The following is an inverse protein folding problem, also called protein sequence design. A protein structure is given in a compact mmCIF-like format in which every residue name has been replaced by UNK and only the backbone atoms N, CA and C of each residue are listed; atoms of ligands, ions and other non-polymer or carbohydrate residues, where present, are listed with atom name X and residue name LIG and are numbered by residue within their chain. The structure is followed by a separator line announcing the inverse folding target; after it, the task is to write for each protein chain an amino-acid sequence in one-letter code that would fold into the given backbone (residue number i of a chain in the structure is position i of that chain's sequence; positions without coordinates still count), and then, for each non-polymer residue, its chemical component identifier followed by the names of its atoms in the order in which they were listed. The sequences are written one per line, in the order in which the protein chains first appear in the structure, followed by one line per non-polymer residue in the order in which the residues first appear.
data_IF_548652225593
#
_entry.id   IF_548652225593
#
_cell.length_a   1.000
_cell.length_b   1.000
_cell.length_c   1.000
_cell.angle_alpha   90.00
_cell.angle_beta   90.00
_cell.angle_gamma   90.00
#
_symmetry.space_group_name_H-M   'P 1'
#
loop_
_entity.id
_entity.type
_entity.pdbx_description
1 polymer ?
#
# COMPACT_ATOMS: atom_id res chain seq x y z
N UNK A 1 5.37 0.25 1.68
CA UNK A 1 4.51 1.55 3.05
C UNK A 1 4.32 0.41 3.87
N UNK A 2 4.94 0.96 5.06
CA UNK A 2 5.12 0.15 6.09
C UNK A 2 4.04 0.22 7.24
N UNK A 3 2.85 0.98 7.08
CA UNK A 3 2.00 0.93 7.98
C UNK A 3 0.67 0.39 7.15
N UNK A 4 -0.43 -0.02 8.32
CA UNK A 4 -1.70 -0.61 7.50
C UNK A 4 -2.56 0.59 7.06
N UNK A 5 -2.15 1.16 5.85
CA UNK A 5 -3.19 1.85 5.17
C UNK A 5 -4.13 2.07 4.20
N UNK A 6 -4.48 0.67 4.42
CA UNK A 6 -5.94 0.38 3.41
C UNK A 6 -6.13 -1.03 3.74
N UNK A 7 -7.43 -1.33 3.51
CA UNK A 7 -8.02 -2.33 3.96
C UNK A 7 -7.85 -4.00 2.76
N UNK A 8 -7.52 -5.18 3.76
CA UNK A 8 -6.86 -6.28 2.53
C UNK A 8 -8.01 -6.83 2.52
N UNK A 9 -9.37 -6.50 2.50
CA UNK A 9 -10.62 -7.40 2.58
C UNK A 9 -11.31 -7.05 1.24
N UNK A 10 -11.20 -7.85 0.18
CA UNK A 10 -12.62 -7.11 -0.56
C UNK A 10 -13.90 -6.57 -0.43
N UNK A 11 -14.35 -7.12 0.75
CA UNK A 11 -15.58 -6.60 1.08
C UNK A 11 -15.68 -4.92 1.66
N UNK A 12 -17.05 -4.53 1.59
CA UNK A 12 -16.30 -3.19 2.31
C UNK A 12 -16.09 -2.52 3.17
N UNK A 13 -15.46 -2.43 3.90
CA UNK A 13 -14.90 -2.02 5.25
C UNK A 13 -15.23 -0.49 5.82
N UNK A 14 -16.22 -0.72 6.81
CA UNK A 14 -16.45 0.65 7.47
C UNK A 14 -15.59 1.04 8.66
N UNK A 15 -15.41 -0.09 9.21
CA UNK A 15 -14.62 -0.07 10.60
C UNK A 15 -13.36 0.00 10.49
N UNK A 16 -13.11 1.37 11.57
CA UNK A 16 -11.07 1.80 10.72
C UNK A 16 -10.36 0.58 11.77
N UNK A 17 -9.16 0.96 10.97
CA UNK A 17 -8.38 0.67 11.44
C UNK A 17 -7.23 1.53 12.15
N UNK A 18 -6.53 0.48 13.44
CA UNK A 18 -6.17 1.00 14.45
C UNK A 18 -5.38 0.22 14.30
N UNK A 19 -3.45 1.11 14.50
CA UNK A 19 -2.37 0.31 15.19
C UNK A 19 -1.80 1.22 15.88
N UNK A 20 -0.60 0.32 16.56
CA UNK A 20 0.08 0.91 17.20
C UNK A 20 1.34 0.58 17.47
N UNK A 21 2.50 1.32 17.60
CA UNK A 21 3.59 0.42 17.57
C UNK A 21 3.94 -0.39 18.58
N UNK A 22 4.99 -1.27 18.53
CA UNK A 22 5.16 -2.34 19.86
C UNK A 22 5.82 -1.07 21.11
N UNK A 23 6.27 0.14 21.01
CA UNK A 23 6.48 1.04 22.65
C UNK A 23 5.34 2.08 22.57
N UNK A 24 4.28 1.81 21.90
CA UNK A 24 3.06 2.55 21.87
C UNK A 24 3.06 4.03 21.85
N UNK A 25 4.40 4.02 21.27
CA UNK A 25 4.55 5.92 21.10
C UNK A 25 4.39 6.42 19.31
N UNK A 26 3.82 5.56 18.46
CA UNK A 26 3.41 5.56 17.58
C UNK A 26 2.47 5.07 17.13
N UNK A 27 1.07 5.82 16.48
CA UNK A 27 -0.19 5.56 16.48
C UNK A 27 -0.80 5.98 15.12
N UNK A 28 -1.61 5.26 14.34
CA UNK A 28 -2.53 5.71 13.20
C UNK A 28 -3.99 5.04 13.31
N UNK A 29 -4.46 6.21 12.45
CA UNK A 29 -6.39 5.41 12.68
C UNK A 29 -6.58 5.62 10.77
N UNK A 30 -7.51 4.42 10.30
CA UNK A 30 -7.49 4.83 9.08
C UNK A 30 -9.32 4.80 9.20
N UNK A 31 -10.08 5.67 8.71
CA UNK A 31 -10.98 5.79 8.56
C UNK A 31 -11.75 5.91 7.64
N UNK A 32 -12.77 5.13 6.95
CA UNK A 32 -13.71 5.08 6.08
C UNK A 32 -15.12 6.18 5.90
N UNK A 33 -15.01 6.50 4.45
CA UNK A 33 -16.31 7.06 4.14
C UNK A 33 -16.89 6.16 4.36
N UNK A 34 -18.52 6.25 4.96
CA UNK A 34 -19.37 5.44 5.04
C UNK A 34 -20.28 5.17 3.57
N UNK A 35 -20.30 5.97 2.46
CA UNK A 35 -20.70 5.70 1.24
C UNK A 35 -20.03 4.34 1.15
N UNK A 36 -18.58 4.93 0.11
CA UNK A 36 -18.16 4.03 -0.48
C UNK A 36 -17.25 3.27 -0.19
N UNK A 37 -17.00 3.25 1.58
CA UNK A 37 -15.84 2.66 2.42
C UNK A 37 -14.45 2.83 2.07
N UNK A 38 -13.57 2.24 2.70
CA UNK A 38 -12.60 2.61 3.17
C UNK A 38 -11.66 1.92 1.74
N UNK A 39 -10.58 2.74 1.56
CA UNK A 39 -9.61 1.81 0.10
C UNK A 39 -8.83 0.92 0.45
N UNK A 40 -9.27 -0.28 -0.59
CA UNK A 40 -8.81 -1.20 -0.59
C UNK A 40 -7.31 -1.86 -0.96
N UNK A 41 -6.48 -2.53 -1.01
CA UNK A 41 -4.91 -3.23 -1.21
C UNK A 41 -4.93 -2.72 -2.75
N UNK A 42 -5.91 -2.48 -3.53
CA UNK A 42 -6.14 -3.06 -5.22
C UNK A 42 -6.41 -1.85 -5.27
N UNK A 43 -6.64 -0.58 -4.67
CA UNK A 43 -7.31 0.64 -5.10
C UNK A 43 -5.37 1.46 -5.35
N UNK A 44 -4.65 0.99 -4.19
CA UNK A 44 -3.80 1.07 -4.30
C UNK A 44 -2.51 0.88 -5.33
N UNK A 45 -2.82 0.28 -6.26
CA UNK A 45 -2.40 -0.23 -7.62
C UNK A 45 -2.50 0.94 -8.26
N UNK A 46 -3.25 1.82 -8.42
CA UNK A 46 -3.66 3.43 -8.56
C UNK A 46 -2.56 4.42 -8.35
N UNK A 47 -2.41 4.21 -6.68
CA UNK A 47 -1.14 4.60 -6.46
C UNK A 47 0.25 4.39 -6.39
N UNK A 48 0.52 3.42 -6.93
CA UNK A 48 1.57 2.37 -7.31
C UNK A 48 2.10 3.03 -8.44
N UNK A 49 0.70 2.93 -9.60
CA UNK A 49 1.18 3.72 -11.08
C UNK A 49 1.38 5.36 -10.82
N UNK A 50 1.02 5.93 -10.17
CA UNK A 50 0.79 7.17 -10.00
C UNK A 50 2.16 7.65 -9.31
N UNK A 51 2.90 6.72 -8.02
CA UNK A 51 4.00 7.56 -7.79
C UNK A 51 5.08 6.86 -8.67
N UNK A 52 5.01 5.68 -9.44
CA UNK A 52 6.10 5.35 -10.62
C UNK A 52 6.20 6.07 -11.43
N UNK A 53 5.05 7.08 -12.11
CA UNK A 53 5.21 8.14 -13.09
C UNK A 53 6.04 9.10 -13.09
N UNK A 54 5.35 9.69 -11.43
CA UNK A 54 6.11 10.78 -10.44
C UNK A 54 7.57 10.67 -10.33
N UNK A 55 8.06 9.31 -10.19
CA UNK A 55 9.53 9.03 -10.16
C UNK A 55 10.34 9.37 -11.23
N UNK A 56 9.77 8.61 -12.25
CA UNK A 56 10.38 8.71 -13.59
C UNK A 56 10.96 10.45 -14.03
N UNK A 57 9.45 11.11 -13.59
CA UNK A 57 9.56 12.63 -13.75
C UNK A 57 10.64 12.85 -12.64
N UNK A 58 10.79 12.95 -11.59
CA UNK A 58 11.39 13.16 -10.76
C UNK A 58 13.28 12.92 -11.08
N UNK A 59 13.58 11.59 -11.91
CA UNK A 59 14.61 11.79 -12.56
C UNK A 59 14.72 12.61 -13.35
N UNK A 60 14.15 12.80 -14.24
CA UNK A 60 14.32 13.92 -15.26
C UNK A 60 14.76 15.18 -14.69
N UNK A 61 13.67 15.72 -13.84
CA UNK A 61 13.42 17.10 -13.32
C UNK A 61 14.72 17.35 -12.20
N UNK A 62 14.62 16.64 -11.27
CA UNK A 62 15.42 16.75 -9.93
C UNK A 62 14.41 16.72 -9.06
N UNK A 63 13.12 16.65 -9.34
CA UNK A 63 12.26 16.79 -8.13
C UNK A 63 10.99 16.10 -8.32
N UNK A 64 10.40 15.80 -7.09
CA UNK A 64 8.83 14.60 -6.91
C UNK A 64 7.95 15.90 -6.80
N UNK A 65 7.03 15.89 -8.58
CA UNK A 65 6.29 16.22 -8.66
C UNK A 65 5.13 16.54 -7.62
N UNK A 66 4.29 17.70 -7.38
CA UNK A 66 3.70 17.74 -6.92
C UNK A 66 1.91 17.20 -6.98
N UNK A 67 1.77 16.90 -7.95
CA UNK A 67 0.71 16.26 -9.15
C UNK A 67 1.31 15.45 -10.25
N UNK A 68 0.40 14.49 -11.02
CA UNK A 68 0.24 14.05 -12.63
C UNK A 68 -1.02 13.94 -12.83
N UNK A 69 -0.33 13.75 -14.53
CA UNK A 69 -1.66 13.75 -15.22
C UNK A 69 -1.52 12.74 -16.01
N UNK A 70 -2.95 11.62 -16.31
CA UNK A 70 -2.78 10.61 -17.18
C UNK A 70 -3.78 9.99 -17.64
N UNK A 71 -4.12 9.26 -18.33
CA UNK A 71 -5.49 8.96 -18.65
C UNK A 71 -5.94 7.51 -17.96
N UNK A 72 -7.79 7.14 -17.77
CA UNK A 72 -8.20 6.20 -17.52
C UNK A 72 -7.65 5.06 -18.06
N UNK A 73 -7.49 5.15 -19.47
CA UNK A 73 -6.98 4.18 -20.15
C UNK A 73 -5.32 4.09 -20.14
N UNK A 74 -4.19 4.84 -19.60
CA UNK A 74 -3.13 4.42 -19.39
C UNK A 74 -2.75 3.81 -17.96
N UNK A 75 -3.28 4.52 -17.08
CA UNK A 75 -3.81 3.58 -15.85
C UNK A 75 -4.22 2.52 -15.34
N UNK A 76 -5.07 2.12 -16.37
CA UNK A 76 -5.85 0.72 -16.21
C UNK A 76 -5.15 -0.24 -16.91
N UNK A 77 -4.19 -0.14 -17.87
CA UNK A 77 -3.44 -0.64 -18.67
C UNK A 77 -2.34 -1.00 -17.99
N UNK A 78 -1.34 0.11 -17.40
CA UNK A 78 -0.58 0.01 -16.65
C UNK A 78 -0.61 -1.22 -15.43
N UNK A 79 -1.59 -0.95 -14.79
CA UNK A 79 -2.61 -1.90 -12.97
C UNK A 79 -2.85 -3.10 -13.88
N UNK A 80 -2.71 -3.69 -15.11
CA UNK A 80 -3.40 -4.83 -15.62
C UNK A 80 -4.31 -5.54 -15.85
N UNK A 81 -5.72 -4.13 -16.23
CA UNK A 81 -7.03 -4.15 -15.96
C UNK A 81 -7.54 -4.32 -17.22
N UNK A 82 -8.47 -4.91 -17.80
CA UNK A 82 -9.28 -4.95 -18.96
C UNK A 82 -9.42 -3.20 -19.26
N UNK A 83 -8.86 -2.80 -20.59
CA UNK A 83 -9.00 -1.42 -20.89
C UNK A 83 -10.52 -1.32 -22.29
N UNK A 84 -10.88 -2.82 -22.18
CA UNK A 84 -12.00 -2.51 -23.45
C UNK A 84 -13.25 -2.84 -22.59
N UNK A 85 -13.72 -2.66 -21.52
CA UNK A 85 -14.96 -2.50 -20.79
C UNK A 85 -15.34 -1.08 -20.00
N UNK A 86 -16.12 -0.96 -19.43
CA UNK A 86 -16.76 -0.03 -18.96
C UNK A 86 -16.74 -0.43 -17.17
N UNK A 87 -16.81 -1.93 -17.22
CA UNK A 87 -16.51 -1.90 -15.95
C UNK A 87 -15.11 -1.68 -15.10
N UNK A 88 -14.25 -2.05 -15.67
CA UNK A 88 -12.88 -1.60 -15.61
C UNK A 88 -12.62 0.14 -15.10
N UNK A 89 -13.71 0.69 -15.62
CA UNK A 89 -13.23 2.09 -15.40
C UNK A 89 -14.68 2.62 -14.62
N UNK A 90 -15.64 2.01 -13.98
CA UNK A 90 -16.53 1.60 -13.32
C UNK A 90 -15.77 1.56 -11.64
N UNK A 91 -15.23 0.33 -11.88
CA UNK A 91 -14.01 0.28 -10.55
C UNK A 91 -13.29 1.31 -10.22
N UNK A 92 -12.84 1.80 -11.31
CA UNK A 92 -11.71 3.06 -10.90
C UNK A 92 -12.22 3.98 -10.39
N UNK A 93 -13.45 4.88 -10.80
CA UNK A 93 -13.68 5.74 -10.54
C UNK A 93 -14.39 4.96 -9.10
N UNK A 94 -14.68 4.40 -8.56
CA UNK A 94 -15.01 3.58 -6.90
C UNK A 94 -13.58 3.77 -6.55
N UNK A 95 -12.52 3.54 -6.84
CA UNK A 95 -11.53 3.49 -6.02
C UNK A 95 -11.07 4.84 -5.73
N UNK A 96 -10.99 5.17 -6.70
CA UNK A 96 -10.67 7.08 -6.78
C UNK A 96 -11.93 7.13 -5.67
N UNK A 97 -12.61 7.50 -5.63
CA UNK A 97 -13.46 7.86 -4.52
C UNK A 97 -13.38 7.39 -3.30
N UNK A 98 -13.10 5.53 -3.14
CA UNK A 98 -12.49 5.46 -1.63
C UNK A 98 -10.89 6.02 -1.42
N UNK A 99 -9.95 6.56 -2.49
CA UNK A 99 -9.00 6.95 -2.53
C UNK A 99 -8.66 8.49 -1.66
N UNK A 100 -9.97 9.18 -2.32
CA UNK A 100 -9.99 10.29 -1.80
C UNK A 100 -11.07 10.88 -0.61
N UNK A 101 -11.67 9.62 -0.38
CA UNK A 101 -12.75 10.16 1.09
C UNK A 101 -12.32 8.97 2.22
N UNK A 102 -10.96 8.22 1.79
CA UNK A 102 -9.91 7.95 3.14
C UNK A 102 -9.11 8.84 4.06
N UNK A 103 -9.30 8.99 5.16
CA UNK A 103 -8.44 9.85 6.04
C UNK A 103 -7.68 8.95 7.18
N UNK A 104 -6.77 9.70 7.56
CA UNK A 104 -5.56 9.08 7.97
C UNK A 104 -5.64 9.97 8.93
N UNK A 105 -5.55 9.39 10.35
CA UNK A 105 -5.10 10.57 11.74
C UNK A 105 -3.79 9.47 12.66
N UNK A 106 -3.05 10.19 12.48
CA UNK A 106 -2.05 9.61 13.71
C UNK A 106 -0.80 10.93 13.90
N UNK A 107 -0.02 10.03 14.24
CA UNK A 107 1.69 10.62 14.53
C UNK A 107 3.09 9.86 14.06
N UNK A 108 2.65 8.86 13.45
CA UNK A 108 3.02 7.62 12.61
C UNK A 108 4.54 8.82 11.92
N UNK A 109 4.15 9.90 10.98
CA UNK A 109 5.10 10.89 10.33
C UNK A 109 5.22 12.06 11.29
N UNK A 110 5.05 12.01 12.56
CA UNK A 110 5.76 13.66 13.39
C UNK A 110 6.87 12.72 14.30
N UNK A 111 7.51 14.16 14.57
CA UNK A 111 8.76 13.62 15.42
C UNK A 111 7.90 13.72 16.71
N UNK A 112 7.65 14.75 17.31
CA UNK A 112 7.16 15.05 18.07
C UNK A 112 5.67 13.49 18.25
N UNK A 113 5.76 13.00 19.82
CA UNK A 113 5.15 12.02 19.63
C UNK A 113 3.46 12.73 20.48
N UNK A 114 3.40 13.75 20.82
CA UNK A 114 2.02 14.53 21.21
C UNK A 114 1.48 15.12 20.31
N UNK A 115 2.16 15.22 19.28
CA UNK A 115 1.96 16.03 17.77
C UNK A 115 1.09 14.86 16.68
N UNK A 116 -0.49 15.07 16.28
CA UNK A 116 -1.35 14.26 15.60
C UNK A 116 -1.22 14.77 14.22
N UNK A 117 -2.19 14.57 13.59
CA UNK A 117 -2.48 15.39 11.93
C UNK A 117 -3.22 14.55 11.56
N UNK A 118 -4.56 14.68 10.77
CA UNK A 118 -5.44 14.23 9.75
C UNK A 118 -5.05 14.42 8.19
N UNK A 119 -5.23 13.73 7.51
CA UNK A 119 -4.93 13.76 6.01
C UNK A 119 -5.58 12.57 5.15
N UNK A 120 -5.92 13.23 3.75
CA UNK A 120 -5.84 11.83 2.89
C UNK A 120 -4.63 11.82 2.21
N UNK A 121 -4.37 10.66 1.58
CA UNK A 121 -3.13 10.32 0.65
C UNK A 121 -2.96 11.12 -0.53
N UNK A 122 -4.78 11.53 -1.20
CA UNK A 122 -4.26 11.87 -2.27
C UNK A 122 -5.56 13.40 -2.67
N UNK A 123 -5.84 14.43 -3.70
CA UNK A 123 -6.81 14.66 -3.79
C UNK A 123 -6.73 14.36 -5.41
N UNK A 124 -7.79 14.27 -5.91
CA UNK A 124 -8.08 14.11 -7.70
C UNK A 124 -9.01 15.49 -8.35
N UNK A 125 -8.58 15.45 -9.62
CA UNK A 125 -9.46 16.45 -10.19
C UNK A 125 -9.56 15.37 -11.68
N UNK A 126 -10.74 15.15 -12.30
CA UNK A 126 -10.84 14.52 -13.57
C UNK A 126 -11.58 15.20 -14.65
N UNK A 127 -11.67 14.47 -15.26
CA UNK A 127 -12.91 14.97 -16.93
C UNK A 127 -13.08 13.78 -17.51
N UNK A 128 -14.17 13.48 -18.00
CA UNK A 128 -15.22 12.34 -18.42
C UNK A 128 -15.28 13.06 -19.97
N UNK A 129 -15.18 11.73 -21.19
CA UNK A 129 -15.75 12.02 -22.21
C UNK A 129 -17.08 12.40 -22.56
N UNK A 130 -17.97 12.58 -23.83
CA UNK A 130 -19.08 12.47 -23.91
C UNK A 130 -19.98 11.48 -23.38
N UNK A 131 -19.00 9.98 -23.66
CA UNK A 131 -20.13 9.01 -22.72
C UNK A 131 -20.22 9.49 -21.45
N UNK A 132 -19.78 9.79 -20.53
CA UNK A 132 -20.03 10.05 -19.03
C UNK A 132 -19.04 8.94 -18.72
N UNK A 133 -17.68 8.55 -19.06
CA UNK A 133 -16.42 7.90 -18.37
C UNK A 133 -15.45 8.50 -18.01
N UNK A 134 -14.71 8.24 -17.48
CA UNK A 134 -13.66 8.94 -16.44
C UNK A 134 -12.58 9.03 -18.23
N UNK A 135 -11.76 10.00 -18.39
CA UNK A 135 -11.01 9.95 -19.09
C UNK A 135 -9.99 10.08 -18.85
N UNK A 136 -9.71 11.59 -18.06
CA UNK A 136 -8.51 12.14 -17.71
C UNK A 136 -8.86 12.27 -16.01
N UNK A 137 -6.91 12.36 -15.50
CA UNK A 137 -7.16 12.39 -14.22
C UNK A 137 -6.07 12.83 -13.76
N UNK A 138 -5.89 14.09 -13.10
CA UNK A 138 -5.00 14.55 -12.16
C UNK A 138 -4.97 13.71 -10.68
N UNK A 139 -3.91 13.24 -10.78
CA UNK A 139 -3.51 13.16 -8.65
C UNK A 139 -2.95 14.13 -8.80
N UNK A 140 -3.00 14.83 -7.28
CA UNK A 140 -2.52 15.51 -6.27
C UNK A 140 -1.94 14.74 -5.09
N UNK A 141 -0.28 14.64 -5.04
CA UNK A 141 0.28 13.96 -3.77
C UNK A 141 0.00 14.52 -2.72
N UNK A 142 -0.73 14.24 -1.27
CA UNK A 142 -0.45 14.77 -0.31
C UNK A 142 1.22 15.10 -0.02
N UNK A 143 1.16 15.88 1.00
CA UNK A 143 3.09 16.33 1.55
C UNK A 143 3.68 14.93 2.15
N UNK A 144 2.67 14.43 2.69
CA UNK A 144 3.74 12.68 3.29
C UNK A 144 3.78 11.94 2.66
N UNK A 145 3.32 11.94 0.87
CA UNK A 145 3.44 10.97 0.28
C UNK A 145 5.07 11.76 -0.26
N UNK A 146 5.03 13.15 -1.05
CA UNK A 146 6.24 13.79 -1.55
C UNK A 146 7.37 13.58 -0.54
N UNK A 147 7.48 14.16 0.66
CA UNK A 147 7.92 13.47 1.62
C UNK A 147 8.66 12.24 1.73
N UNK A 148 8.00 11.42 2.01
CA UNK A 148 8.75 9.85 1.85
C UNK A 148 9.10 9.53 0.44
N UNK A 149 8.88 9.67 -0.49
CA UNK A 149 9.59 9.70 -1.77
C UNK A 149 11.07 10.61 -1.60
N UNK A 150 11.00 11.72 -1.00
CA UNK A 150 12.55 12.08 -0.75
C UNK A 150 13.35 11.68 0.09
N UNK A 151 13.02 11.06 1.45
CA UNK A 151 13.65 10.46 2.37
C UNK A 151 14.49 8.94 2.02
N UNK A 152 13.13 7.81 1.14
CA UNK A 152 13.30 6.46 1.01
C UNK A 152 13.88 6.62 -0.54
N UNK A 153 13.38 7.18 -1.27
CA UNK A 153 13.55 6.70 -2.56
C UNK A 153 12.07 5.99 -2.74
N UNK A 154 11.97 5.78 -4.29
CA UNK A 154 10.85 4.93 -4.38
C UNK A 154 10.92 3.63 -4.63
N UNK A 155 10.81 2.64 -4.15
CA UNK A 155 10.89 1.30 -4.31
C UNK A 155 10.15 1.04 -5.44
N UNK A 156 10.78 -0.13 -6.18
CA UNK A 156 10.21 -0.81 -7.39
C UNK A 156 9.36 -2.13 -7.20
N UNK A 157 8.13 -1.55 -7.03
CA UNK A 157 7.69 -2.87 -6.76
C UNK A 157 7.19 -3.80 -7.92
N UNK A 158 7.56 -5.15 -7.73
CA UNK A 158 7.54 -6.12 -9.22
C UNK A 158 5.84 -6.00 -9.89
N UNK A 159 5.89 -5.77 -10.79
CA UNK A 159 4.22 -5.75 -11.60
C UNK A 159 3.55 -7.27 -11.35
N UNK A 160 4.61 -8.00 -11.07
CA UNK A 160 3.48 -9.48 -10.44
C UNK A 160 2.62 -9.14 -9.10
N UNK A 161 3.33 -8.50 -8.27
CA UNK A 161 1.88 -7.59 -7.42
C UNK A 161 0.36 -7.49 -7.75
N UNK A 162 0.36 -6.74 -9.02
CA UNK A 162 -0.50 -6.48 -9.79
C UNK A 162 -1.49 -7.38 -10.23
N UNK A 163 -1.13 -8.74 -10.03
CA UNK A 163 -1.59 -10.19 -10.56
C UNK A 163 -2.57 -10.68 -9.07
N UNK A 164 -2.12 -10.12 -7.77
CA UNK A 164 -2.00 -10.78 -6.74
C UNK A 164 -3.74 -10.47 -5.82
N UNK A 165 -4.35 -11.86 -6.16
CA UNK A 165 -5.41 -11.79 -5.69
C UNK A 165 -6.04 -12.14 -4.29
N UNK A 166 -5.17 -11.97 -3.44
CA UNK A 166 -5.41 -12.20 -2.16
C UNK A 166 -4.58 -10.97 -1.14
N UNK A 167 -5.60 -9.77 -0.86
CA UNK A 167 -5.23 -8.68 -0.11
C UNK A 167 -3.92 -8.78 0.97
N UNK A 168 -4.30 -10.07 1.86
CA UNK A 168 -3.04 -10.24 3.32
C UNK A 168 -1.79 -10.88 1.71
N UNK A 169 -2.13 -11.31 0.83
CA UNK A 169 -0.65 -11.76 0.30
C UNK A 169 -0.32 -11.05 -0.70
N UNK A 170 -0.85 -10.27 -1.10
CA UNK A 170 -0.38 -8.93 -1.43
C UNK A 170 0.15 -7.91 -0.69
N UNK A 171 -0.19 -7.91 0.36
CA UNK A 171 0.03 -6.84 1.74
C UNK A 171 1.20 -7.40 2.19
N UNK A 172 1.55 -8.59 2.51
CA UNK A 172 3.04 -9.43 3.07
C UNK A 172 3.83 -8.79 1.82
N UNK A 173 3.80 -9.32 0.50
CA UNK A 173 4.49 -8.73 -0.63
C UNK A 173 4.95 -7.66 -0.36
N UNK A 174 4.30 -6.63 -0.59
CA UNK A 174 4.52 -5.30 0.03
C UNK A 174 5.41 -5.10 1.22
N UNK A 175 5.10 -5.41 2.38
CA UNK A 175 5.79 -5.32 3.70
C UNK A 175 7.00 -6.20 4.01
N UNK A 176 7.26 -7.26 3.20
CA UNK A 176 8.15 -7.98 3.46
C UNK A 176 9.34 -7.34 2.63
N UNK A 177 9.02 -7.33 1.27
CA UNK A 177 10.03 -6.37 0.08
C UNK A 177 10.43 -5.11 0.85
N UNK A 178 9.95 -4.18 1.24
CA UNK A 178 9.99 -2.73 1.88
C UNK A 178 11.29 -3.37 3.31
N UNK A 179 10.80 -4.26 4.11
CA UNK A 179 11.35 -4.15 5.52
C UNK A 179 12.40 -5.10 5.48
N UNK A 180 12.69 -5.87 4.38
CA UNK A 180 13.97 -6.81 4.08
C UNK A 180 15.12 -5.73 3.39
N UNK A 181 14.44 -4.93 2.19
CA UNK A 181 15.16 -3.42 1.78
C UNK A 181 16.86 -5.07 1.57
N UNK A 182 17.75 -3.89 1.83
CA UNK A 182 19.07 -4.30 1.56
C UNK A 182 19.66 -5.75 2.24
N UNK A 183 19.03 -5.78 3.09
CA UNK A 183 19.17 -7.22 4.54
C UNK A 183 18.67 -8.45 3.37
N UNK A 184 19.21 -9.04 4.53
CA UNK A 184 19.19 -10.78 3.86
C UNK A 184 17.91 -11.60 4.64
N UNK A 185 17.80 -11.15 5.82
CA UNK A 185 16.16 -11.21 6.50
C UNK A 185 15.49 -10.55 7.17
N UNK A 186 14.06 -10.46 7.34
CA UNK A 186 13.35 -9.83 8.11
C UNK A 186 12.36 -10.78 8.96
N UNK A 187 12.89 -10.02 10.27
CA UNK A 187 11.77 -11.11 11.46
C UNK A 187 11.01 -9.97 12.38
N UNK A 188 9.70 -10.43 12.61
CA UNK A 188 8.91 -9.81 12.89
C UNK A 188 7.91 -10.59 13.92
N UNK A 189 7.36 -9.98 14.76
CA UNK A 189 6.38 -10.65 15.40
C UNK A 189 5.00 -11.06 14.93
N UNK A 190 4.59 -12.02 15.21
CA UNK A 190 3.05 -12.35 14.45
C UNK A 190 1.93 -11.31 14.95
N UNK A 191 1.46 -11.06 16.13
CA UNK A 191 0.68 -10.09 15.86
C UNK A 191 1.17 -8.75 15.69
N UNK A 192 2.39 -8.17 15.69
CA UNK A 192 2.28 -7.00 14.67
C UNK A 192 2.20 -6.96 13.62
N UNK A 193 2.86 -8.43 12.70
CA UNK A 193 2.04 -8.19 11.79
C UNK A 193 0.96 -8.37 10.89
N UNK A 194 0.62 -9.34 11.64
CA UNK A 194 -1.40 -9.29 11.15
C UNK A 194 -1.77 -8.18 11.68
N UNK A 195 -1.48 -6.97 12.40
CA UNK A 195 -1.67 -5.55 12.79
C UNK A 195 -1.09 -4.48 11.25
N UNK A 196 -0.01 -4.93 10.75
CA UNK A 196 0.40 -4.04 9.74
C UNK A 196 -0.07 -5.03 8.43
N UNK A 197 -0.62 -5.79 8.67
CA UNK A 197 -1.42 -6.33 7.45
C UNK A 197 -3.15 -6.05 7.56
N UNK A 198 -3.39 -5.40 8.83
CA UNK A 198 -5.20 -4.62 8.69
C UNK A 198 -6.03 -5.96 8.91
N UNK A 199 -5.16 -7.34 9.59
CA UNK A 199 -6.29 -8.45 9.38
C UNK A 199 -7.21 -8.28 10.78
N UNK A 200 -8.06 -8.96 10.45
CA UNK A 200 -9.16 -8.70 11.60
C UNK A 200 -9.61 -9.69 12.47
N UNK A 201 -9.19 -11.21 11.83
CA UNK A 201 -9.44 -12.67 11.95
C UNK A 201 -8.38 -12.96 13.35
N UNK A 202 -8.41 -13.66 13.66
CA UNK A 202 -7.63 -14.74 14.98
C UNK A 202 -6.61 -14.70 14.60
N UNK A 203 -5.38 -15.03 15.74
CA UNK A 203 -4.32 -14.94 15.00
C UNK A 203 -3.62 -16.05 14.80
N UNK A 204 -4.30 -17.30 15.15
CA UNK A 204 -3.76 -18.58 14.23
C UNK A 204 -4.79 -18.82 13.46
N UNK A 205 -5.34 -18.17 12.95
CA UNK A 205 -6.41 -18.02 11.42
C UNK A 205 -5.09 -17.34 10.19
N UNK A 206 -4.73 -15.83 10.82
CA UNK A 206 -4.08 -15.08 10.29
C UNK A 206 -2.56 -15.87 9.71
N UNK A 207 -2.38 -17.19 10.68
CA UNK A 207 -1.20 -18.38 10.99
C UNK A 207 -1.69 -18.76 9.68
N UNK A 208 -2.43 -19.52 9.73
CA UNK A 208 -2.99 -20.50 8.57
C UNK A 208 -2.84 -20.11 7.45
N UNK A 209 -3.12 -18.88 7.55
CA UNK A 209 -3.66 -18.16 6.03
C UNK A 209 -2.17 -17.84 5.58
N UNK A 210 -1.14 -17.51 6.25
CA UNK A 210 0.46 -16.98 5.61
C UNK A 210 1.82 -18.69 5.40
N UNK A 211 0.67 -19.63 5.92
CA UNK A 211 0.83 -21.03 5.34
C UNK A 211 0.49 -21.49 4.42
N UNK A 212 -0.65 -21.26 4.12
CA UNK A 212 -0.90 -21.16 3.13
C UNK A 212 -0.73 -20.76 1.43
N UNK A 213 -0.08 -19.62 1.78
CA UNK A 213 0.47 -18.59 0.74
C UNK A 213 2.23 -19.05 0.39
N UNK A 214 2.59 -19.22 -1.42
CA UNK A 214 3.58 -19.52 -2.05
C UNK A 214 4.08 -17.72 -2.02
N UNK A 215 5.41 -17.93 -1.29
CA UNK A 215 6.21 -16.38 -1.29
C UNK A 215 7.35 -16.63 -2.20
N UNK A 216 8.10 -15.46 -2.38
CA UNK A 216 9.65 -15.44 -3.09
C UNK A 216 10.52 -15.83 -2.28
N UNK A 217 10.46 -15.74 -0.77
CA UNK A 217 10.69 -15.63 0.44
C UNK A 217 10.77 -17.26 1.00
N UNK A 218 11.94 -17.71 1.76
CA UNK A 218 11.99 -18.66 2.68
C UNK A 218 10.97 -18.46 4.07
N UNK A 219 10.04 -18.62 4.61
CA UNK A 219 9.46 -18.35 5.23
C UNK A 219 9.28 -19.46 6.65
N UNK A 220 9.87 -18.86 8.11
CA UNK A 220 9.72 -19.63 8.84
C UNK A 220 9.27 -19.57 10.10
N UNK A 221 9.05 -20.38 11.11
CA UNK A 221 7.90 -19.09 12.57
C UNK A 221 9.11 -19.73 13.68
N UNK A 222 9.23 -19.02 14.61
CA UNK A 222 10.26 -19.41 15.80
C UNK A 222 9.42 -19.00 16.67
N UNK A 223 9.28 -19.61 18.62
CA UNK A 223 9.36 -18.99 19.39
C UNK A 223 10.27 -18.66 20.24
N UNK A 224 9.87 -17.26 21.04
CA UNK A 224 10.69 -16.21 21.30
C UNK A 224 9.77 -16.25 23.38
N UNK A 225 10.60 -16.57 23.88
CA UNK A 225 10.83 -16.49 25.62
C UNK A 225 9.37 -15.39 25.88
N UNK A 226 10.33 -14.42 25.61
CA UNK A 226 10.05 -12.61 25.76
C UNK A 226 9.07 -11.92 24.51
N UNK A 227 9.16 -12.36 23.17
CA UNK A 227 8.55 -11.49 22.67
C UNK A 227 7.25 -11.93 21.55
N UNK A 228 6.65 -13.82 21.99
CA UNK A 228 5.57 -14.16 21.56
C UNK A 228 6.06 -15.12 20.34
N UNK A 229 5.56 -15.55 19.37
CA UNK A 229 6.10 -16.25 17.98
C UNK A 229 6.46 -15.14 17.09
N UNK A 230 7.50 -15.22 16.43
CA UNK A 230 7.91 -14.65 15.66
C UNK A 230 7.59 -15.21 14.13
N UNK A 231 7.65 -14.74 12.90
CA UNK A 231 8.02 -15.13 11.53
C UNK A 231 9.13 -14.23 11.12
N UNK A 232 9.91 -15.26 10.52
CA UNK A 232 11.32 -14.99 9.92
C UNK A 232 11.03 -15.03 8.09
N UNK A 233 10.99 -14.08 7.39
CA UNK A 233 11.14 -13.97 5.83
C UNK A 233 12.97 -13.96 5.28
N UNK A 234 13.36 -14.94 5.02
CA UNK A 234 14.47 -14.96 4.52
C UNK A 234 14.79 -14.66 2.90
N UNK A 235 15.61 -14.26 2.37
CA UNK A 235 15.95 -14.33 0.39
C UNK A 235 16.06 -15.52 0.66
N UNK A 236 15.60 -15.92 -0.63
CA UNK A 236 16.28 -17.83 -1.18
C UNK A 236 17.15 -17.20 -1.79
N UNK A 237 18.91 -18.39 -2.10
CA UNK A 237 19.68 -18.18 -2.68
C UNK A 237 19.39 -17.62 -4.11
N UNK A 238 18.87 -16.60 -4.60
CA UNK A 238 18.55 -15.74 -5.97
C UNK A 238 19.10 -14.84 -5.70
N UNK A 239 20.27 -14.15 -5.73
CA UNK A 239 20.68 -12.55 -5.68
C UNK A 239 20.08 -12.15 -6.92
N UNK A 240 19.11 -11.21 -7.03
CA UNK A 240 18.92 -10.49 -7.79
C UNK A 240 19.94 -8.99 -7.67
N UNK A 241 20.82 -8.98 -8.72
CA UNK A 241 21.65 -8.28 -8.65
C UNK A 241 20.33 -6.64 -9.38
N UNK A 242 20.77 -5.82 -8.14
CA UNK A 242 20.18 -4.52 -9.62
C UNK A 242 21.31 -3.93 -9.47
N UNK A 243 22.01 -3.85 -10.68
CA UNK A 243 22.99 -3.24 -11.67
C UNK A 243 22.18 -1.62 -11.65
N UNK A 244 23.16 -0.94 -10.61
CA UNK A 244 22.85 0.60 -11.09
C UNK A 244 23.49 0.75 -12.39
N UNK A 245 23.21 1.52 -13.56
CA UNK A 245 23.35 2.72 -14.71
C UNK A 245 23.12 3.77 -14.01
#
# INVERSE_FOLDING_TARGET
MLFPFCSTAKAKRVKSIRYNSADKKRWLEVTANHEYGMVKIWDFDILRFAITKAGEIALKVGYFPPYIDFTAYECLKAIGRITNTGKSYSWLEEALDRLTTTAYKGNIFKEDEKRSETFTLISIESVKDENKRIEKIRIHFNQRIRESAKLRGLLVIDSAIFHEESGIKKRLLELVMVSIGKEQEWTVGLERLQALCAHEGELKEFKRQLKSYEFPWVMSFNKSKVSGENVTFRNGNTVIVSETQ
#
